data_IF_393977867687
#
_entry.id   IF_393977867687
#
_cell.length_a   1.000
_cell.length_b   1.000
_cell.length_c   1.000
_cell.angle_alpha   90.00
_cell.angle_beta   90.00
_cell.angle_gamma   90.00
#
_symmetry.space_group_name_H-M   'P 1'
#
loop_
_entity.id
_entity.type
_entity.pdbx_description
1 polymer ?
#
# COMPACT_ATOMS: atom_id res chain seq x y z
N UNK A 1 32.39 -8.25 -50.21
CA UNK A 1 32.93 -7.51 -49.14
C UNK A 1 32.18 -6.77 -48.29
N UNK A 2 31.55 -6.69 -47.34
CA UNK A 2 30.61 -6.29 -46.13
C UNK A 2 31.74 -5.57 -45.18
N UNK A 3 32.05 -4.07 -45.48
CA UNK A 3 32.85 -3.56 -44.16
C UNK A 3 31.93 -3.10 -43.32
N UNK A 4 31.95 -3.54 -42.00
CA UNK A 4 31.20 -2.80 -41.36
C UNK A 4 31.58 -2.00 -40.70
N UNK A 5 31.13 -0.30 -40.39
CA UNK A 5 31.81 0.14 -39.98
C UNK A 5 31.31 0.75 -38.30
N UNK A 6 31.70 0.24 -37.57
CA UNK A 6 31.73 0.38 -36.20
C UNK A 6 31.90 1.99 -35.38
N UNK A 7 31.19 2.87 -36.01
CA UNK A 7 31.39 4.07 -35.36
C UNK A 7 30.76 4.44 -33.84
N UNK A 8 31.43 4.63 -32.95
CA UNK A 8 31.30 4.39 -31.83
C UNK A 8 30.85 5.79 -31.47
N UNK A 9 29.74 6.16 -31.58
CA UNK A 9 28.93 7.51 -31.36
C UNK A 9 28.99 7.60 -30.05
N UNK A 10 29.88 8.33 -29.41
CA UNK A 10 29.36 9.22 -27.87
C UNK A 10 28.12 10.24 -27.87
N UNK A 11 27.45 9.92 -27.85
CA UNK A 11 26.22 10.37 -27.13
C UNK A 11 26.24 10.92 -25.61
N UNK A 12 26.11 11.62 -25.70
CA UNK A 12 25.79 12.24 -24.60
C UNK A 12 24.19 11.94 -23.82
N UNK A 13 23.66 11.49 -24.33
CA UNK A 13 22.06 10.92 -23.75
C UNK A 13 22.23 9.79 -23.40
N UNK A 14 21.86 9.57 -22.38
CA UNK A 14 21.56 8.04 -21.72
C UNK A 14 21.19 7.11 -22.44
N UNK A 15 22.05 5.87 -22.29
CA UNK A 15 20.93 4.42 -22.64
C UNK A 15 19.36 4.44 -22.65
N UNK A 16 18.47 3.94 -23.73
CA UNK A 16 17.14 4.02 -23.28
C UNK A 16 17.47 2.16 -22.19
N UNK A 17 16.33 2.38 -21.19
CA UNK A 17 15.72 1.60 -20.69
C UNK A 17 14.18 0.74 -20.62
N UNK A 18 15.07 -1.14 -20.56
CA UNK A 18 13.77 -1.58 -21.27
C UNK A 18 13.49 -2.64 -19.70
N UNK A 19 12.68 -2.50 -19.05
CA UNK A 19 12.18 -2.91 -17.78
C UNK A 19 11.48 -4.89 -18.19
N UNK A 20 12.18 -5.66 -17.54
CA UNK A 20 12.01 -6.69 -17.90
C UNK A 20 11.74 -7.63 -16.87
N UNK A 21 10.23 -7.48 -16.49
CA UNK A 21 9.89 -8.50 -15.20
C UNK A 21 9.45 -9.75 -15.08
N UNK A 22 8.90 -10.79 -14.60
CA UNK A 22 8.46 -11.79 -14.58
C UNK A 22 7.02 -11.72 -14.69
N UNK A 23 6.35 -12.75 -15.27
CA UNK A 23 4.87 -12.74 -15.80
C UNK A 23 4.04 -12.14 -15.10
N UNK A 24 4.32 -11.85 -13.06
CA UNK A 24 3.13 -12.29 -11.93
C UNK A 24 3.55 -10.73 -11.40
N UNK A 25 4.85 -9.92 -11.88
CA UNK A 25 5.04 -8.45 -11.68
C UNK A 25 4.97 -7.50 -12.86
N UNK A 26 4.65 -8.18 -14.30
CA UNK A 26 4.53 -7.28 -15.02
C UNK A 26 3.31 -5.81 -15.31
N UNK A 27 2.07 -6.54 -14.91
CA UNK A 27 1.10 -5.89 -14.51
C UNK A 27 1.97 -4.40 -13.94
N UNK A 28 2.34 -4.29 -12.27
CA UNK A 28 2.82 -3.46 -11.62
C UNK A 28 3.87 -2.59 -12.72
N UNK A 29 4.61 -3.05 -13.84
CA UNK A 29 5.78 -2.17 -14.56
C UNK A 29 4.47 -0.97 -14.85
N UNK A 30 3.36 -0.60 -15.21
CA UNK A 30 2.20 0.68 -15.56
C UNK A 30 2.59 1.40 -13.87
N UNK A 31 2.93 1.18 -12.92
CA UNK A 31 3.44 2.32 -11.81
C UNK A 31 4.55 2.48 -11.78
N UNK A 32 5.74 1.66 -12.21
CA UNK A 32 7.17 2.05 -12.23
C UNK A 32 6.79 3.46 -13.75
N UNK A 33 6.31 2.59 -14.75
CA UNK A 33 6.53 3.46 -15.71
C UNK A 33 5.31 5.04 -15.50
N UNK A 34 4.55 4.96 -14.48
CA UNK A 34 4.02 6.10 -14.44
C UNK A 34 5.08 6.53 -13.22
N UNK A 35 6.02 6.30 -12.48
CA UNK A 35 6.65 7.25 -11.78
C UNK A 35 7.88 8.26 -12.63
N UNK A 36 8.26 6.83 -13.53
CA UNK A 36 9.65 7.22 -14.28
C UNK A 36 10.52 5.64 -14.35
N UNK A 37 10.86 6.10 -15.65
CA UNK A 37 11.87 4.93 -15.83
C UNK A 37 13.20 5.02 -15.31
N UNK A 38 13.76 3.50 -14.83
CA UNK A 38 14.55 3.22 -14.19
C UNK A 38 16.00 3.96 -15.32
N UNK A 39 17.01 4.70 -14.54
CA UNK A 39 18.14 5.66 -15.38
C UNK A 39 19.43 4.04 -15.27
N UNK A 40 19.95 4.48 -15.99
CA UNK A 40 21.20 3.21 -16.69
C UNK A 40 22.10 3.29 -15.04
N UNK A 41 21.71 2.09 -14.37
CA UNK A 41 22.91 1.65 -13.37
C UNK A 41 21.63 1.76 -11.90
N UNK A 42 20.00 2.31 -12.26
CA UNK A 42 19.67 2.43 -11.33
C UNK A 42 18.86 0.84 -11.41
N UNK A 43 18.51 0.51 -10.27
CA UNK A 43 17.75 -1.06 -10.20
C UNK A 43 15.95 -0.59 -10.10
N UNK A 44 15.20 -1.73 -11.47
CA UNK A 44 13.89 -1.65 -11.43
C UNK A 44 13.21 -1.89 -10.25
N UNK A 45 12.63 -0.64 -9.99
CA UNK A 45 11.77 -0.64 -8.49
C UNK A 45 10.80 -1.34 -8.49
N UNK A 46 10.05 -2.17 -9.82
CA UNK A 46 8.75 -2.99 -9.97
C UNK A 46 8.77 -3.68 -9.01
N UNK A 47 9.30 -4.70 -8.36
CA UNK A 47 9.14 -5.99 -7.67
C UNK A 47 8.98 -5.23 -6.19
N UNK A 48 9.99 -4.04 -5.78
CA UNK A 48 9.65 -3.78 -4.62
C UNK A 48 7.91 -3.38 -4.40
N UNK A 49 8.19 -2.05 -5.26
CA UNK A 49 6.73 -1.95 -5.71
C UNK A 49 5.41 -2.54 -5.38
N UNK A 50 5.29 -3.87 -6.22
CA UNK A 50 4.74 -4.62 -6.18
C UNK A 50 4.26 -4.83 -4.53
N UNK A 51 5.05 -5.91 -3.78
CA UNK A 51 5.19 -6.23 -2.71
C UNK A 51 4.41 -5.39 -2.11
N UNK A 52 4.99 -4.25 -1.68
CA UNK A 52 4.36 -3.29 -1.36
C UNK A 52 3.04 -2.71 -1.75
N UNK A 53 2.60 -2.49 -2.20
CA UNK A 53 1.34 -1.92 -2.76
C UNK A 53 0.66 -3.35 -2.25
N UNK A 54 0.93 -4.21 -2.60
CA UNK A 54 -0.28 -5.74 -2.27
C UNK A 54 -0.49 -5.60 -0.74
N UNK A 55 0.69 -5.35 -0.24
CA UNK A 55 0.60 -5.52 1.59
C UNK A 55 -0.36 -4.09 2.02
N UNK A 56 -0.16 -2.85 1.11
CA UNK A 56 -0.52 -1.45 1.62
C UNK A 56 -1.82 -1.68 1.30
N UNK A 57 -2.64 -1.68 0.17
CA UNK A 57 -3.85 -2.10 -0.38
C UNK A 57 -4.50 -2.96 0.12
N UNK A 58 -4.22 -4.06 0.69
CA UNK A 58 -4.41 -5.60 1.25
C UNK A 58 -4.82 -5.16 2.54
N UNK A 59 -4.23 -4.70 3.57
CA UNK A 59 -4.75 -3.43 5.14
C UNK A 59 -5.37 -2.74 5.04
N UNK A 60 -5.43 -1.49 4.11
CA UNK A 60 -6.72 -0.55 3.73
C UNK A 60 -7.63 -0.82 3.77
N UNK A 61 -7.60 -2.09 3.04
CA UNK A 61 -9.49 -2.76 2.47
C UNK A 61 -9.45 -3.59 3.25
N UNK A 62 -8.73 -4.62 3.89
CA UNK A 62 -8.65 -5.44 5.27
C UNK A 62 -10.06 -6.50 5.22
N UNK A 63 -11.04 -6.46 4.18
CA UNK A 63 -12.05 -6.87 4.26
C UNK A 63 -12.43 -8.03 3.33
N UNK A 64 -12.74 -9.47 3.62
CA UNK A 64 -12.72 -10.75 2.96
C UNK A 64 -13.86 -10.36 1.50
N UNK A 65 -15.18 -10.15 1.88
CA UNK A 65 -16.14 -9.95 1.00
C UNK A 65 -15.95 -8.29 0.44
N UNK A 66 -15.55 -7.94 0.53
CA UNK A 66 -15.36 -6.41 -0.29
C UNK A 66 -13.81 -6.70 -1.03
N UNK A 67 -13.40 -7.50 -0.88
CA UNK A 67 -12.25 -8.23 -2.05
C UNK A 67 -12.59 -9.18 -2.90
N UNK A 68 -13.38 -9.90 -2.39
CA UNK A 68 -14.27 -10.70 -3.40
C UNK A 68 -15.09 -9.67 -4.12
N UNK A 69 -15.68 -9.24 -3.64
CA UNK A 69 -17.13 -8.54 -4.51
C UNK A 69 -16.07 -7.80 -5.72
N UNK A 70 -14.86 -6.90 -5.18
CA UNK A 70 -14.29 -6.46 -6.18
C UNK A 70 -13.31 -7.00 -7.18
N UNK A 71 -13.03 -8.40 -6.79
CA UNK A 71 -12.56 -9.44 -7.98
C UNK A 71 -13.53 -9.57 -9.10
N UNK A 72 -14.88 -9.99 -8.25
CA UNK A 72 -15.88 -10.29 -9.49
C UNK A 72 -16.35 -8.97 -10.52
N UNK A 73 -16.35 -7.90 -9.78
CA UNK A 73 -16.55 -7.12 -10.34
C UNK A 73 -15.47 -6.64 -11.79
N UNK A 74 -14.10 -6.59 -11.06
CA UNK A 74 -13.17 -6.85 -11.90
C UNK A 74 -12.77 -7.39 -13.14
N UNK A 75 -13.68 -8.76 -12.74
CA UNK A 75 -13.29 -9.52 -13.80
C UNK A 75 -14.91 -9.73 -14.91
N UNK A 76 -15.71 -9.00 -14.73
CA UNK A 76 -17.04 -9.49 -15.04
C UNK A 76 -17.69 -7.86 -15.50
N UNK A 77 -17.62 -7.33 -14.81
CA UNK A 77 -18.23 -6.14 -15.13
C UNK A 77 -17.51 -4.69 -15.96
N UNK A 78 -15.75 -4.80 -15.84
CA UNK A 78 -14.91 -3.55 -16.21
C UNK A 78 -15.09 -3.99 -17.70
N UNK A 79 -14.94 -4.79 -18.14
CA UNK A 79 -15.08 -4.86 -19.75
C UNK A 79 -16.13 -4.64 -20.08
N UNK A 80 -17.40 -4.55 -19.40
CA UNK A 80 -19.00 -4.52 -19.91
C UNK A 80 -19.17 -2.84 -19.97
N UNK A 81 -18.61 -2.07 -19.14
CA UNK A 81 -19.13 -1.20 -18.30
C UNK A 81 -19.04 0.14 -19.55
N UNK A 82 -18.01 0.00 -20.50
CA UNK A 82 -18.24 0.96 -21.34
C UNK A 82 -17.12 2.01 -21.09
N UNK A 83 -16.69 1.75 -20.31
CA UNK A 83 -15.49 3.09 -19.63
C UNK A 83 -13.69 2.74 -20.64
N UNK A 84 -14.07 1.66 -21.15
CA UNK A 84 -12.79 1.74 -22.04
C UNK A 84 -13.15 1.49 -23.20
N UNK A 85 -12.27 2.23 -24.33
CA UNK A 85 -12.64 2.75 -25.52
C UNK A 85 -12.28 1.30 -26.21
N UNK A 86 -11.07 0.98 -25.94
CA UNK A 86 -10.08 -0.62 -26.22
C UNK A 86 -9.80 -1.56 -25.08
N UNK A 87 -10.63 -2.36 -25.35
CA UNK A 87 -10.18 -3.49 -23.76
C UNK A 87 -9.14 -4.29 -24.70
N UNK A 88 -8.32 -4.16 -25.66
CA UNK A 88 -7.27 -5.15 -26.21
C UNK A 88 -6.19 -4.34 -25.99
N UNK A 89 -6.12 -3.02 -25.29
CA UNK A 89 -5.11 -2.09 -24.83
C UNK A 89 -3.86 -2.85 -23.67
N UNK A 90 -2.81 -3.09 -24.36
CA UNK A 90 -1.37 -3.14 -23.00
C UNK A 90 -1.78 -2.62 -21.99
N UNK A 91 -2.03 -1.43 -21.98
CA UNK A 91 -1.98 -1.02 -20.73
C UNK A 91 -3.49 -1.17 -19.90
N UNK A 92 -4.57 -1.28 -20.40
CA UNK A 92 -5.66 -1.85 -19.91
C UNK A 92 -5.54 -2.83 -19.12
N UNK A 93 -5.14 -4.21 -19.95
CA UNK A 93 -4.93 -5.80 -19.68
C UNK A 93 -4.01 -5.62 -18.37
N UNK A 94 -2.80 -5.13 -18.06
CA UNK A 94 -1.95 -4.80 -17.16
C UNK A 94 -2.77 -3.94 -16.00
N UNK A 95 -3.47 -3.15 -16.19
CA UNK A 95 -4.51 -2.53 -15.09
C UNK A 95 -5.33 -3.35 -14.57
N UNK A 96 -6.28 -4.02 -15.67
CA UNK A 96 -7.05 -5.42 -14.83
C UNK A 96 -6.28 -6.64 -14.27
N UNK A 97 -5.45 -6.74 -14.62
CA UNK A 97 -4.74 -8.17 -13.84
C UNK A 97 -3.28 -7.08 -12.43
N UNK A 98 -3.73 -6.08 -12.60
CA UNK A 98 -3.25 -5.42 -11.34
C UNK A 98 -4.13 -5.11 -10.45
N UNK A 99 -5.94 -4.90 -10.93
CA UNK A 99 -6.57 -4.75 -9.81
C UNK A 99 -7.45 -6.11 -9.70
N UNK A 100 -7.11 -7.07 -10.38
CA UNK A 100 -7.55 -8.42 -9.72
C UNK A 100 -6.65 -8.79 -8.48
N UNK A 101 -5.13 -8.41 -8.68
CA UNK A 101 -4.35 -8.70 -7.69
C UNK A 101 -4.24 -8.48 -6.39
N UNK A 102 -4.31 -7.04 -6.61
CA UNK A 102 -5.15 -6.04 -5.65
C UNK A 102 -6.55 -6.86 -4.74
N UNK A 103 -7.33 -7.01 -5.40
CA UNK A 103 -8.21 -8.10 -4.68
C UNK A 103 -8.43 -8.89 -4.02
N UNK A 104 -7.72 -10.04 -4.79
CA UNK A 104 -6.90 -10.90 -4.10
C UNK A 104 -6.28 -10.72 -2.72
N UNK A 105 -5.33 -9.73 -2.86
CA UNK A 105 -4.58 -9.49 -1.24
C UNK A 105 -5.69 -8.77 -0.86
N UNK A 106 -6.79 -7.86 -0.93
CA UNK A 106 -7.95 -7.54 -0.12
C UNK A 106 -8.35 -8.31 0.67
N UNK A 107 -9.03 -9.65 -0.66
CA UNK A 107 -9.44 -10.98 0.54
C UNK A 107 -8.90 -11.56 1.20
N UNK A 108 -7.42 -11.62 1.07
CA UNK A 108 -6.26 -12.00 2.25
C UNK A 108 -6.50 -11.87 3.34
N UNK A 109 -6.46 -10.50 3.54
CA UNK A 109 -5.83 -9.78 4.54
C UNK A 109 -6.75 -9.52 5.05
N UNK A 110 -8.38 -9.49 4.65
CA UNK A 110 -9.85 -9.55 4.93
C UNK A 110 -9.75 -11.36 6.28
N UNK A 111 -10.07 -12.24 5.45
CA UNK A 111 -9.82 -13.48 5.91
C UNK A 111 -8.68 -13.16 7.52
N UNK A 112 -7.33 -13.10 7.16
CA UNK A 112 -6.35 -12.69 8.50
C UNK A 112 -6.85 -11.35 9.23
N UNK A 113 -7.50 -10.91 9.38
CA UNK A 113 -8.32 -10.08 10.41
C UNK A 113 -10.05 -10.69 10.36
N UNK A 114 -9.73 -11.57 9.92
CA UNK A 114 -11.40 -11.63 10.48
C UNK A 114 -12.74 -10.80 10.10
N UNK A 115 -12.88 -10.14 8.65
CA UNK A 115 -14.03 -9.09 8.41
C UNK A 115 -14.52 -9.49 6.77
N UNK A 116 -15.64 -9.51 7.26
CA UNK A 116 -16.75 -9.64 6.47
C UNK A 116 -17.77 -8.66 5.98
N UNK A 117 -17.55 -7.73 5.57
CA UNK A 117 -18.35 -6.75 5.22
C UNK A 117 -19.13 -6.40 6.72
N UNK A 118 -18.19 -5.90 7.56
CA UNK A 118 -18.73 -5.69 8.96
C UNK A 118 -18.90 -6.24 9.69
N UNK A 119 -19.18 -8.12 9.51
CA UNK A 119 -19.23 -9.43 10.67
C UNK A 119 -18.01 -9.39 10.80
N UNK A 120 -17.39 -10.50 11.89
CA UNK A 120 -16.63 -11.10 12.30
C UNK A 120 -17.09 -12.66 12.52
N UNK A 121 -16.25 -13.72 12.46
CA UNK A 121 -16.63 -15.21 12.77
C UNK A 121 -16.24 -15.12 14.17
N UNK A 122 -17.19 -15.58 15.28
CA UNK A 122 -17.09 -15.82 16.42
C UNK A 122 -17.52 -17.21 16.93
N UNK A 123 -16.96 -18.06 17.74
CA UNK A 123 -17.41 -19.43 18.19
C UNK A 123 -18.08 -19.24 19.74
N UNK A 124 -19.49 -19.50 19.42
CA UNK A 124 -20.11 -19.62 20.57
C UNK A 124 -20.97 -21.05 21.25
N UNK A 125 -20.45 -21.77 22.04
CA UNK A 125 -20.83 -22.89 22.52
C UNK A 125 -20.46 -24.00 21.18
N UNK A 126 -19.56 -23.56 20.45
CA UNK A 126 -18.85 -24.89 19.52
C UNK A 126 -19.51 -24.47 18.17
N UNK A 127 -20.29 -23.74 18.61
CA UNK A 127 -21.21 -22.83 16.68
C UNK A 127 -20.25 -21.77 16.09
N UNK A 128 -20.39 -22.32 15.32
CA UNK A 128 -19.41 -20.73 13.98
C UNK A 128 -20.66 -19.96 13.82
N UNK A 129 -20.36 -18.49 14.29
CA UNK A 129 -21.74 -17.39 14.42
C UNK A 129 -20.62 -16.05 13.74
N UNK A 130 -21.87 -15.66 13.07
CA UNK A 130 -21.95 -14.18 12.25
C UNK A 130 -21.90 -13.95 12.99
N UNK A 131 -21.59 -12.35 13.55
CA UNK A 131 -21.23 -11.53 14.52
C UNK A 131 -21.26 -10.29 14.08
N UNK A 132 -22.05 -8.99 14.13
CA UNK A 132 -21.77 -7.29 13.75
C UNK A 132 -21.00 -7.45 15.01
N UNK A 133 -19.69 -6.86 14.45
CA UNK A 133 -18.66 -6.84 15.67
C UNK A 133 -19.10 -5.60 16.62
N UNK A 134 -19.19 -6.03 17.65
CA UNK A 134 -19.87 -5.43 18.82
C UNK A 134 -18.59 -4.80 19.82
N UNK A 135 -18.52 -3.87 20.41
CA UNK A 135 -17.44 -3.57 21.16
C UNK A 135 -17.81 -4.29 22.42
N UNK A 136 -17.07 -5.12 22.32
CA UNK A 136 -16.94 -5.66 23.98
C UNK A 136 -18.51 -6.40 24.85
N UNK A 137 -18.69 -7.84 24.81
CA UNK A 137 -20.09 -8.40 25.06
C UNK A 137 -20.04 -9.88 25.01
N UNK A 138 -19.92 -10.20 26.20
CA UNK A 138 -19.67 -11.05 26.71
C UNK A 138 -20.08 -12.86 25.77
N UNK A 139 -19.25 -13.48 26.60
CA UNK A 139 -18.90 -15.01 26.19
C UNK A 139 -19.09 -15.56 24.86
N UNK A 140 -18.33 -14.79 23.68
CA UNK A 140 -18.32 -15.21 22.50
C UNK A 140 -16.46 -15.58 22.74
N UNK A 141 -16.22 -16.42 22.40
CA UNK A 141 -14.70 -16.94 21.87
C UNK A 141 -14.23 -16.58 20.36
N UNK A 142 -13.51 -15.42 20.40
CA UNK A 142 -12.98 -14.36 19.63
C UNK A 142 -12.24 -15.48 18.53
N UNK A 143 -12.26 -15.76 17.48
CA UNK A 143 -11.30 -16.59 16.61
C UNK A 143 -10.35 -15.86 16.98
N UNK A 144 -9.13 -15.99 17.34
CA UNK A 144 -7.81 -15.69 17.10
C UNK A 144 -7.19 -14.65 16.00
N UNK A 145 -7.66 -13.61 15.55
CA UNK A 145 -6.85 -12.47 13.98
C UNK A 145 -5.65 -12.37 14.68
N UNK A 146 -4.99 -12.77 13.66
CA UNK A 146 -3.42 -12.45 13.49
C UNK A 146 -3.30 -10.43 12.82
N UNK A 147 -4.84 -10.06 12.83
CA UNK A 147 -4.54 -8.47 12.17
C UNK A 147 -6.12 -8.07 13.16
N UNK A 148 -5.81 -7.34 14.49
CA UNK A 148 -7.01 -6.94 14.76
C UNK A 148 -7.28 -5.42 14.62
N UNK A 149 -8.16 -5.67 13.79
CA UNK A 149 -9.00 -4.11 13.26
C UNK A 149 -9.71 -3.40 14.64
N UNK A 150 -10.65 -3.67 15.03
CA UNK A 150 -11.41 -3.53 16.05
C UNK A 150 -10.79 -3.05 17.37
N UNK A 151 -8.97 -3.22 17.89
CA UNK A 151 -8.44 -2.15 18.56
C UNK A 151 -7.80 -1.30 17.60
N UNK A 152 -8.04 0.07 17.44
CA UNK A 152 -7.24 1.04 16.85
C UNK A 152 -5.72 1.04 17.31
N UNK A 153 -5.37 1.28 18.39
CA UNK A 153 -4.24 1.27 18.97
C UNK A 153 -2.77 -0.15 18.12
N UNK A 154 -3.43 -1.42 18.28
CA UNK A 154 -2.62 -2.01 17.83
C UNK A 154 -2.44 -1.79 16.31
N UNK A 155 -3.36 -1.44 15.76
CA UNK A 155 -3.56 -1.40 13.69
C UNK A 155 -2.71 0.06 13.75
N UNK A 156 -2.51 0.88 14.51
CA UNK A 156 -1.76 1.87 14.02
C UNK A 156 -0.40 1.50 14.19
N UNK A 157 -0.07 0.74 15.44
CA UNK A 157 1.30 0.10 15.80
C UNK A 157 1.87 -0.70 14.49
N UNK A 158 0.97 -1.50 13.92
CA UNK A 158 1.31 -2.45 13.29
C UNK A 158 1.71 -1.67 11.90
N UNK A 159 0.95 -0.44 11.53
CA UNK A 159 0.94 0.55 10.58
C UNK A 159 2.58 0.84 10.21
N UNK A 160 2.36 1.46 11.53
CA UNK A 160 3.93 2.41 11.95
C UNK A 160 5.18 1.10 11.98
N UNK A 161 5.00 0.06 12.13
CA UNK A 161 5.78 -0.85 12.23
C UNK A 161 6.34 -1.03 10.97
N UNK A 162 4.99 -1.86 9.75
CA UNK A 162 5.22 -2.09 8.55
C UNK A 162 5.75 -0.55 7.81
N UNK A 163 5.31 0.40 7.92
CA UNK A 163 5.89 1.56 7.54
C UNK A 163 7.50 1.56 7.71
N UNK A 164 8.04 1.21 9.09
CA UNK A 164 9.47 1.65 9.24
C UNK A 164 10.41 0.44 8.67
N UNK A 165 9.98 -0.62 8.40
CA UNK A 165 10.43 -1.64 7.52
C UNK A 165 10.50 -1.19 5.86
N UNK A 166 9.60 -0.40 6.06
CA UNK A 166 9.40 -0.46 3.98
C UNK A 166 10.03 0.67 3.64
N UNK A 167 10.41 2.42 4.88
CA UNK A 167 11.32 2.63 4.74
C UNK A 167 12.99 2.90 5.04
N UNK A 168 13.08 1.66 5.81
CA UNK A 168 14.29 1.38 6.28
C UNK A 168 14.94 0.44 4.83
N UNK A 169 14.09 -0.30 4.23
CA UNK A 169 14.53 -1.04 2.95
C UNK A 169 15.05 0.25 1.97
N UNK A 170 14.21 1.48 1.93
CA UNK A 170 14.72 2.64 0.88
C UNK A 170 15.91 3.17 1.57
N UNK A 171 16.55 3.31 2.91
CA UNK A 171 17.51 3.83 3.39
C UNK A 171 18.62 3.09 2.95
N UNK A 172 18.02 1.28 3.01
CA UNK A 172 19.41 0.31 2.81
C UNK A 172 19.74 0.32 0.79
N UNK A 173 18.87 0.71 0.39
CA UNK A 173 18.80 0.95 -1.09
C UNK A 173 19.58 1.88 -1.68
N UNK A 174 19.36 3.09 -1.01
CA UNK A 174 20.31 4.36 -0.80
C UNK A 174 21.73 4.30 -0.59
N UNK A 175 22.28 3.40 0.63
CA UNK A 175 23.22 2.72 0.88
C UNK A 175 24.29 2.01 0.19
N UNK A 176 23.00 1.32 -0.85
CA UNK A 176 23.77 -0.01 -1.76
C UNK A 176 23.88 1.44 -2.87
N UNK A 177 23.40 2.11 -3.20
CA UNK A 177 23.35 3.42 -4.37
C UNK A 177 24.63 4.20 -4.03
N UNK A 178 25.26 4.81 -2.94
CA UNK A 178 25.97 5.59 -2.41
C UNK A 178 27.30 4.64 -2.32
N UNK A 179 27.66 3.47 -1.86
CA UNK A 179 28.46 2.67 -2.09
C UNK A 179 28.85 2.06 -3.63
N UNK A 180 27.91 2.30 -4.67
CA UNK A 180 28.36 1.93 -5.91
C UNK A 180 29.05 3.34 -6.52
N UNK A 181 28.01 4.52 -6.38
CA UNK A 181 28.47 5.86 -6.60
C UNK A 181 29.89 6.38 -5.81
N UNK A 182 30.39 5.30 -4.88
CA UNK A 182 31.69 5.72 -3.90
C UNK A 182 31.34 7.35 -3.38
N UNK A 183 30.32 7.82 -2.97
CA UNK A 183 29.69 8.52 -1.96
C UNK A 183 29.70 8.14 -1.01
N UNK A 184 30.73 8.55 -0.20
CA UNK A 184 30.73 8.30 1.14
C UNK A 184 29.84 8.82 1.99
N UNK A 185 29.77 10.27 2.26
CA UNK A 185 28.32 10.92 2.68
C UNK A 185 26.80 10.41 2.55
N UNK A 186 26.91 10.74 1.46
CA UNK A 186 26.13 9.28 1.06
C UNK A 186 25.34 8.08 1.81
N UNK A 187 26.17 7.25 2.36
CA UNK A 187 26.94 5.87 2.82
C UNK A 187 26.59 6.18 4.06
N UNK A 188 27.18 7.06 4.74
CA UNK A 188 27.30 7.47 6.00
C UNK A 188 25.86 8.07 6.82
N UNK A 189 25.39 8.71 5.60
CA UNK A 189 23.89 9.31 6.19
C UNK A 189 22.97 8.33 6.20
N UNK A 190 22.80 7.64 5.36
CA UNK A 190 21.85 6.33 5.50
C UNK A 190 22.10 5.36 6.06
N UNK A 191 22.93 5.19 6.55
CA UNK A 191 23.61 4.35 7.96
C UNK A 191 22.82 4.87 9.02
N UNK A 192 23.21 6.36 9.48
CA UNK A 192 22.98 6.99 10.49
C UNK A 192 21.45 6.86 10.68
N UNK A 193 20.49 7.22 9.36
CA UNK A 193 19.59 7.22 9.37
C UNK A 193 18.70 6.31 9.51
N UNK A 194 19.43 4.73 9.27
CA UNK A 194 18.86 3.44 9.67
C UNK A 194 19.04 3.10 11.16
N UNK A 195 19.93 3.28 11.66
CA UNK A 195 20.45 3.15 13.39
C UNK A 195 19.20 4.38 13.99
N UNK A 196 18.80 5.24 13.52
CA UNK A 196 18.54 6.20 14.69
C UNK A 196 17.10 5.73 14.40
N UNK A 197 16.32 5.48 12.91
CA UNK A 197 15.35 4.70 13.08
C UNK A 197 15.17 3.64 13.82
N UNK A 198 15.41 2.49 13.40
CA UNK A 198 15.69 1.38 14.34
C UNK A 198 15.69 1.24 16.11
N UNK A 199 15.95 2.66 16.62
CA UNK A 199 16.45 2.70 18.06
C UNK A 199 15.48 4.06 18.41
N UNK A 200 15.18 4.83 17.43
CA UNK A 200 14.54 5.75 17.90
C UNK A 200 13.02 5.94 17.89
N UNK A 201 12.21 4.91 17.20
CA UNK A 201 10.83 4.75 16.20
C UNK A 201 10.40 3.73 17.91
N UNK A 202 11.11 2.72 18.46
CA UNK A 202 10.74 2.23 19.83
C UNK A 202 10.32 2.98 21.06
N UNK A 203 11.40 3.83 20.86
CA UNK A 203 11.90 4.95 22.51
C UNK A 203 10.62 5.67 22.19
N UNK A 204 10.26 6.57 21.00
CA UNK A 204 9.22 7.07 20.41
C UNK A 204 7.60 6.39 21.13
N UNK A 205 7.76 5.52 20.77
CA UNK A 205 6.26 4.66 20.80
C UNK A 205 5.61 3.92 22.12
N UNK A 206 6.92 3.75 23.00
CA UNK A 206 7.33 3.98 24.50
C UNK A 206 6.70 5.76 25.12
N UNK A 207 7.67 6.40 24.62
CA UNK A 207 7.47 7.39 25.53
C UNK A 207 6.50 8.26 25.73
N UNK A 208 5.69 8.85 23.62
CA UNK A 208 4.60 9.20 23.89
C UNK A 208 3.58 8.41 23.57
N UNK A 209 3.33 7.40 23.16
CA UNK A 209 2.05 6.39 23.15
C UNK A 209 1.96 5.52 24.27
N UNK A 210 3.09 5.09 25.54
CA UNK A 210 2.62 4.30 26.28
C UNK A 210 2.78 3.02 25.69
N UNK A 211 2.99 2.79 24.63
CA UNK A 211 3.11 1.77 23.81
C UNK A 211 4.23 0.63 24.10
N UNK A 212 4.50 -0.74 24.85
CA UNK A 212 5.58 -1.82 24.64
C UNK A 212 5.72 -2.13 23.67
N UNK A 213 6.35 -1.89 22.50
CA UNK A 213 6.64 -2.77 21.47
C UNK A 213 7.42 -3.49 22.04
N UNK A 214 8.52 -3.73 22.31
CA UNK A 214 9.35 -4.90 23.10
C UNK A 214 9.20 -4.83 24.69
N UNK A 215 9.32 -5.97 25.28
CA UNK A 215 9.56 -5.87 26.51
C UNK A 215 10.66 -5.82 27.34
N UNK A 216 11.31 -4.63 27.42
CA UNK A 216 12.50 -3.79 28.02
C UNK A 216 12.13 -3.53 29.27
N UNK A 217 13.47 -3.07 30.00
CA UNK A 217 13.44 -2.83 31.35
C UNK A 217 13.85 -1.02 30.78
N UNK A 218 13.13 -0.25 31.88
CA UNK A 218 13.30 1.23 31.50
C UNK A 218 14.91 1.70 31.55
N UNK A 219 16.02 0.74 32.12
CA UNK A 219 17.14 1.20 31.30
C UNK A 219 17.69 0.49 30.00
N UNK A 220 17.24 -0.02 29.46
CA UNK A 220 17.29 -0.35 27.90
C UNK A 220 16.43 0.44 27.40
N UNK A 221 15.42 0.95 27.78
CA UNK A 221 15.22 2.42 26.68
C UNK A 221 15.93 3.71 26.23
N UNK A 222 16.72 3.75 27.94
CA UNK A 222 17.71 4.84 27.73
C UNK A 222 19.26 4.30 26.68
N UNK A 223 19.18 2.97 26.71
CA UNK A 223 20.33 2.84 25.75
C UNK A 223 19.70 2.73 24.83
N UNK A 224 18.26 2.22 23.84
CA UNK A 224 18.08 2.81 22.76
C UNK A 224 18.03 4.38 22.47
N UNK A 225 17.66 4.97 23.15
CA UNK A 225 17.67 6.76 22.87
C UNK A 225 19.19 6.94 22.78
N UNK A 226 20.24 6.25 23.22
CA UNK A 226 21.96 6.28 23.27
C UNK A 226 22.09 6.08 21.75
N UNK A 227 21.73 4.91 21.30
CA UNK A 227 21.68 4.60 20.27
C UNK A 227 20.85 4.81 19.42
N UNK A 228 20.41 5.46 19.42
CA UNK A 228 19.66 6.66 18.48
C UNK A 228 20.47 7.97 18.19
N UNK A 229 20.68 8.45 18.81
CA UNK A 229 21.68 9.72 19.64
C UNK A 229 22.80 9.76 18.60
N UNK A 230 23.39 8.69 18.61
CA UNK A 230 24.77 7.97 17.87
C UNK A 230 23.86 8.10 16.44
N UNK A 231 22.95 7.25 16.42
CA UNK A 231 22.21 7.23 14.30
C UNK A 231 22.08 8.61 13.81
N UNK A 232 21.92 9.40 15.13
CA UNK A 232 21.77 10.75 14.26
C UNK A 232 22.96 11.73 14.21
N UNK A 233 23.99 11.19 15.11
CA UNK A 233 25.52 12.11 14.62
C UNK A 233 26.30 11.37 13.72
N UNK A 234 25.67 10.03 12.87
CA UNK A 234 26.77 9.34 11.95
C UNK A 234 25.75 10.08 11.31
N UNK A 235 24.91 10.36 10.76
CA UNK A 235 23.68 10.85 9.79
C UNK A 235 24.35 12.25 9.49
N UNK A 236 24.57 13.21 10.30
CA UNK A 236 24.95 14.31 10.35
C UNK A 236 26.28 14.66 10.10
N UNK A 237 27.20 13.66 10.37
CA UNK A 237 28.69 13.40 9.39
C UNK A 237 28.51 13.11 8.09
N UNK A 238 27.81 12.36 7.87
CA UNK A 238 27.39 12.02 6.51
C UNK A 238 26.86 12.98 5.64
N UNK A 239 25.96 13.18 6.04
CA UNK A 239 25.45 15.05 5.46
C UNK A 239 26.53 15.87 5.35
N UNK A 240 27.01 16.30 6.04
CA UNK A 240 28.41 17.10 6.01
C UNK A 240 29.27 16.98 4.99
N UNK A 241 29.70 15.55 5.26
CA UNK A 241 30.59 15.54 3.91
C UNK A 241 29.89 15.30 2.74
N UNK A 242 29.06 15.12 2.49
CA UNK A 242 28.29 14.90 1.27
C UNK A 242 27.52 16.71 0.64
N UNK A 243 27.23 17.53 1.27
CA UNK A 243 26.98 18.88 1.29
C UNK A 243 27.92 19.88 1.71
N UNK A 244 28.78 19.33 2.57
CA UNK A 244 29.96 20.80 3.09
C UNK A 244 29.03 21.31 4.22
N UNK A 245 29.49 22.81 3.92
CA UNK A 245 28.96 23.26 5.26
C UNK A 245 27.14 23.55 5.10
N UNK A 246 26.76 23.79 4.16
CA UNK A 246 24.95 23.25 4.16
C UNK A 246 24.97 22.12 4.88
N UNK A 247 25.37 20.81 4.53
CA UNK A 247 24.98 19.63 5.87
C UNK A 247 24.73 20.18 6.91
N UNK A 248 25.18 21.13 7.69
CA UNK A 248 25.22 21.35 8.67
C UNK A 248 23.77 21.87 9.45
N UNK A 249 22.88 22.35 8.52
CA UNK A 249 21.64 22.72 8.67
C UNK A 249 20.59 21.78 7.58
N UNK A 250 21.30 20.89 6.90
CA UNK A 250 20.42 20.43 6.02
C UNK A 250 19.97 18.70 7.15
N UNK A 251 20.84 18.40 8.61
CA UNK A 251 20.03 17.38 8.85
C UNK A 251 18.78 17.87 10.02
N UNK A 252 18.45 18.66 10.24
CA UNK A 252 17.22 19.26 10.94
C UNK A 252 16.13 18.67 9.87
N UNK A 253 16.23 18.79 8.15
CA UNK A 253 15.12 18.71 7.62
C UNK A 253 15.38 16.81 6.96
N UNK A 254 16.26 16.36 7.27
CA UNK A 254 16.34 15.41 7.13
C UNK A 254 15.41 14.14 8.48
N UNK A 255 16.17 14.55 9.81
CA UNK A 255 14.81 13.73 10.81
C UNK A 255 13.08 14.55 10.80
N UNK A 256 13.14 15.39 10.38
CA UNK A 256 11.72 16.33 10.29
C UNK A 256 11.31 15.53 9.27
N UNK A 257 12.22 15.07 8.04
CA UNK A 257 11.30 14.87 6.95
C UNK A 257 11.30 12.83 7.28
N UNK A 258 11.83 12.48 8.06
CA UNK A 258 11.98 11.14 8.45
C UNK A 258 10.89 10.47 9.63
N UNK A 259 10.56 11.67 10.39
CA UNK A 259 9.08 11.66 10.81
C UNK A 259 7.95 11.65 10.43
N UNK A 260 8.05 12.58 9.46
CA UNK A 260 6.91 12.92 8.62
C UNK A 260 6.53 11.77 7.79
N UNK A 261 7.53 10.73 7.22
CA UNK A 261 7.40 9.88 6.06
C UNK A 261 6.98 8.19 7.04
N UNK A 262 7.71 8.77 8.84
CA UNK A 262 7.35 7.67 9.14
C UNK A 262 5.45 7.47 9.73
N UNK A 263 5.40 8.83 9.72
CA UNK A 263 3.59 9.18 10.13
C UNK A 263 2.73 9.22 9.13
N UNK A 264 3.52 9.06 8.10
CA UNK A 264 2.29 9.09 6.84
C UNK A 264 1.99 7.31 6.33
N UNK A 265 2.72 6.32 7.12
CA UNK A 265 1.85 5.25 7.56
C UNK A 265 0.60 5.29 8.58
N UNK A 266 0.63 5.83 9.41
CA UNK A 266 -0.39 6.35 9.95
C UNK A 266 -1.86 5.78 9.19
N UNK A 267 -1.55 6.74 7.71
CA UNK A 267 -3.04 6.10 6.71
C UNK A 267 -3.40 4.97 6.64
N UNK A 268 -2.28 3.81 6.25
CA UNK A 268 -3.05 2.65 6.62
C UNK A 268 -3.61 2.07 7.73
N UNK A 269 -3.65 2.39 9.04
CA UNK A 269 -4.23 2.37 10.04
C UNK A 269 -5.67 3.14 9.87
N UNK A 270 -5.54 4.30 9.51
CA UNK A 270 -6.40 5.32 9.42
C UNK A 270 -7.54 4.74 8.31
N UNK A 271 -7.43 4.79 7.11
CA UNK A 271 -8.61 4.05 6.03
C UNK A 271 -8.49 2.66 6.96
N UNK A 272 -7.92 1.65 7.05
CA UNK A 272 -8.36 0.27 7.35
C UNK A 272 -9.18 0.64 8.73
N UNK A 273 -9.32 1.57 9.35
CA UNK A 273 -10.32 1.41 10.43
C UNK A 273 -11.47 2.29 9.96
N UNK A 274 -11.22 3.12 9.37
CA UNK A 274 -12.26 3.51 8.71
C UNK A 274 -13.57 2.52 8.34
N UNK A 275 -13.07 1.72 7.32
CA UNK A 275 -13.67 1.44 6.30
C UNK A 275 -14.30 0.03 6.68
N UNK A 276 -13.80 -0.56 7.97
CA UNK A 276 -14.26 -1.45 8.96
C UNK A 276 -15.42 -0.71 9.62
N UNK A 277 -14.82 0.34 10.68
CA UNK A 277 -15.99 1.10 11.19
C UNK A 277 -17.17 1.41 10.49
N UNK A 278 -17.21 1.69 9.06
CA UNK A 278 -17.84 2.47 8.25
C UNK A 278 -19.12 1.24 7.85
N UNK A 279 -18.23 -0.21 7.45
CA UNK A 279 -18.91 -1.61 7.39
C UNK A 279 -19.76 -1.68 8.40
N UNK A 280 -19.33 -2.05 9.43
CA UNK A 280 -20.27 -2.07 11.27
C UNK A 280 -21.53 -1.61 11.59
N UNK A 281 -21.16 0.24 10.93
CA UNK A 281 -22.10 1.15 11.29
C UNK A 281 -22.99 1.27 10.49
N UNK A 282 -22.83 0.90 8.99
CA UNK A 282 -24.03 0.78 8.01
C UNK A 282 -24.79 -0.75 8.05
N UNK A 283 -23.99 -1.66 8.20
CA UNK A 283 -24.99 -3.21 8.82
C UNK A 283 -25.76 -3.06 10.29
N UNK A 284 -25.33 -2.10 11.24
CA UNK A 284 -26.08 -1.65 12.57
C UNK A 284 -27.42 -0.49 11.75
N UNK A 285 -27.06 0.55 11.32
CA UNK A 285 -28.41 1.53 10.78
C UNK A 285 -29.29 0.66 9.63
N UNK A 286 -28.48 -0.49 8.96
CA UNK A 286 -29.91 -1.40 8.30
C UNK A 286 -30.63 -2.17 8.95
N UNK A 287 -30.09 -2.88 10.11
CA UNK A 287 -30.87 -3.54 11.02
C UNK A 287 -31.75 -2.91 11.91
N UNK A 288 -31.83 -1.21 12.50
CA UNK A 288 -32.57 -0.43 13.06
C UNK A 288 -33.47 0.09 11.95
N UNK A 289 -33.67 -0.08 10.92
CA UNK A 289 -34.49 0.30 9.77
C UNK A 289 -35.56 -1.03 9.54
N UNK A 290 -35.11 -1.89 9.90
CA UNK A 290 -35.49 -3.04 9.81
C UNK A 290 -36.49 -3.32 10.98
N UNK A 291 -35.92 -3.06 12.05
CA UNK A 291 -37.11 -3.24 13.60
C UNK A 291 -37.77 -1.64 13.67
N UNK A 292 -37.54 -0.79 12.88
CA UNK A 292 -39.01 0.36 12.88
C UNK A 292 -39.61 -0.14 12.09
N UNK A 293 -39.85 -0.72 11.03
CA UNK A 293 -40.64 -1.15 9.87
C UNK A 293 -41.33 -2.38 10.23
N UNK A 294 -41.14 -3.01 11.38
CA UNK A 294 -41.13 -4.92 12.10
C UNK A 294 -42.23 -3.67 13.26
N UNK A 295 -42.00 -3.31 13.80
CA UNK A 295 -42.53 -2.31 14.98
C UNK A 295 -43.92 -2.05 14.49
N UNK A 296 -43.57 -1.22 13.45
CA UNK A 296 -45.64 -0.51 12.77
C UNK A 296 -46.44 -1.35 12.86
N UNK A 297 -46.11 -2.48 12.10
CA UNK A 297 -46.63 -3.68 11.46
C UNK A 297 -46.49 -5.37 11.32
N UNK A 298 -46.85 -6.15 12.13
CA UNK A 298 -46.15 -6.94 12.00
C UNK A 298 -45.92 -8.33 11.22
N UNK A 299 -46.77 -8.01 10.03
CA UNK A 299 -45.96 -8.68 8.89
C UNK A 299 -45.70 -8.12 7.75
N UNK A 300 -46.73 -7.02 7.33
CA UNK A 300 -46.74 -5.92 6.23
C UNK A 300 -44.66 -5.36 6.12
N UNK A 301 -44.91 -4.61 7.96
CA UNK A 301 -44.10 -3.87 8.17
C UNK A 301 -42.80 -4.96 7.91
N UNK A 302 -42.38 -6.16 8.55
CA UNK A 302 -41.67 -6.48 8.15
C UNK A 302 -41.12 -7.39 6.77
N UNK A 303 -42.32 -7.84 6.37
CA UNK A 303 -41.36 -7.84 4.70
C UNK A 303 -41.02 -6.09 4.17
N UNK A 304 -41.50 -5.41 4.30
CA UNK A 304 -41.55 -3.82 3.94
C UNK A 304 -39.97 -3.51 4.26
N UNK A 305 -40.00 -4.03 5.62
CA UNK A 305 -38.40 -3.54 6.16
C UNK A 305 -37.31 -4.31 6.25
N UNK A 306 -37.77 -5.80 5.86
CA UNK A 306 -36.55 -6.49 5.10
C UNK A 306 -36.20 -5.61 3.61
N UNK A 307 -36.78 -5.60 2.79
CA UNK A 307 -36.65 -5.39 1.66
C UNK A 307 -35.68 -3.79 1.61
N UNK A 308 -36.43 -2.57 2.45
CA UNK A 308 -35.63 -1.95 2.70
C UNK A 308 -34.00 -2.03 2.85
N UNK A 309 -34.48 -2.14 3.89
CA UNK A 309 -32.77 -3.20 5.05
C UNK A 309 -32.08 -3.75 3.56
N UNK A 310 -32.37 -4.71 3.01
CA UNK A 310 -31.29 -5.37 2.15
C UNK A 310 -31.13 -3.81 0.68
N UNK A 311 -31.74 -3.29 0.50
CA UNK A 311 -31.57 -2.14 -0.16
C UNK A 311 -30.60 -1.40 0.35
N UNK A 312 -30.56 -0.63 1.24
CA UNK A 312 -29.96 0.14 2.37
C UNK A 312 -28.66 -0.86 2.33
N UNK A 313 -28.01 -1.66 3.06
CA UNK A 313 -27.42 -2.63 3.09
C UNK A 313 -26.48 -2.67 1.98
N UNK A 314 -27.14 -2.90 0.93
CA UNK A 314 -26.28 -3.22 -0.63
C UNK A 314 -25.78 -2.06 -0.95
N UNK A 315 -26.53 -0.73 -0.86
CA UNK A 315 -25.74 0.71 -1.66
C UNK A 315 -25.16 1.06 -0.40
N UNK A 316 -25.12 1.11 0.91
CA UNK A 316 -23.90 1.49 1.78
C UNK A 316 -22.49 0.54 1.68
N UNK A 317 -23.07 -0.58 1.71
CA UNK A 317 -21.65 -1.24 1.67
C UNK A 317 -21.03 -1.27 0.21
N UNK A 318 -22.07 -0.69 -1.08
CA UNK A 318 -21.37 -0.71 -2.66
C UNK A 318 -20.44 0.55 -2.33
N UNK A 319 -21.05 1.38 -1.48
CA UNK A 319 -20.74 2.54 -1.54
C UNK A 319 -19.43 2.97 -0.71
N UNK A 320 -19.14 2.07 0.78
CA UNK A 320 -17.95 1.57 1.19
C UNK A 320 -16.96 0.76 0.56
N UNK A 321 -17.20 0.16 0.10
CA UNK A 321 -16.61 -0.68 -1.39
C UNK A 321 -15.90 0.34 -2.23
N UNK A 322 -16.76 1.02 -2.77
CA UNK A 322 -15.87 2.03 -3.95
C UNK A 322 -14.95 2.84 -3.42
N UNK A 323 -15.38 3.67 -2.49
CA UNK A 323 -14.33 4.61 -1.66
C UNK A 323 -13.22 3.43 -0.68
N UNK A 324 -13.29 2.71 -0.06
CA UNK A 324 -12.10 1.80 0.30
C UNK A 324 -11.21 1.75 -0.97
N UNK A 325 -11.90 0.82 -1.75
CA UNK A 325 -10.95 0.83 -3.13
C UNK A 325 -9.78 1.89 -3.48
N UNK A 326 -10.98 2.78 -3.51
CA UNK A 326 -10.21 4.53 -4.31
C UNK A 326 -9.15 4.95 -3.36
N UNK A 327 -9.44 4.89 -2.33
CA UNK A 327 -8.94 5.67 -1.07
C UNK A 327 -7.54 4.25 -0.93
N UNK A 328 -7.73 3.59 -0.94
CA UNK A 328 -6.50 2.36 -0.76
C UNK A 328 -5.49 2.18 -1.84
N UNK A 329 -6.09 2.25 -3.01
CA UNK A 329 -4.99 2.71 -4.19
C UNK A 329 -4.20 3.99 -4.41
N UNK A 330 -5.26 4.78 -4.24
CA UNK A 330 -4.15 6.12 -4.46
C UNK A 330 -3.42 6.60 -3.01
N UNK A 331 -3.62 5.86 -1.85
CA UNK A 331 -2.99 6.14 -0.50
C UNK A 331 -1.51 5.14 -0.60
N UNK A 332 -2.30 4.05 -1.27
CA UNK A 332 -0.76 2.98 -1.35
C UNK A 332 0.10 3.55 -2.39
N UNK A 333 -0.14 3.87 -3.61
CA UNK A 333 0.86 4.52 -4.84
C UNK A 333 1.26 5.72 -4.26
N UNK A 334 0.93 6.81 -3.04
CA UNK A 334 1.16 8.06 -2.33
C UNK A 334 2.42 7.58 -1.39
N UNK A 335 2.27 6.56 -0.80
CA UNK A 335 3.42 5.94 0.35
C UNK A 335 4.39 5.27 -0.77
N UNK A 336 4.35 4.76 -1.68
CA UNK A 336 5.40 4.07 -2.62
C UNK A 336 5.95 5.11 -3.17
N UNK A 337 5.33 6.31 -3.59
CA UNK A 337 5.91 7.08 -4.52
C UNK A 337 6.72 8.91 -4.39
N UNK A 338 5.81 8.74 -3.06
CA UNK A 338 6.55 10.28 -2.24
C UNK A 338 7.44 9.80 -0.88
N UNK A 339 6.81 8.66 -0.03
CA UNK A 339 7.62 8.57 1.16
C UNK A 339 8.64 7.32 0.35
N UNK A 340 8.68 6.42 -0.30
CA UNK A 340 9.84 5.28 -0.62
C UNK A 340 11.14 5.73 -1.59
N UNK A 341 10.22 5.56 -2.81
CA UNK A 341 10.98 6.05 -3.95
C UNK A 341 12.08 7.28 -4.03
N UNK A 342 11.75 8.15 -3.60
CA UNK A 342 12.55 9.51 -3.85
C UNK A 342 14.00 9.06 -2.76
N UNK A 343 14.00 8.07 -1.78
CA UNK A 343 15.45 8.05 -1.08
C UNK A 343 16.09 7.15 -2.01
N UNK A 344 15.77 6.59 -2.77
CA UNK A 344 17.29 5.80 -4.00
C UNK A 344 17.17 6.12 -5.20
N UNK A 345 15.92 6.16 -5.40
CA UNK A 345 15.30 6.35 -7.06
C UNK A 345 14.77 7.62 -8.01
N UNK A 346 15.59 7.70 -8.58
CA UNK A 346 15.30 9.05 -9.49
C UNK A 346 14.53 8.90 -10.33
N UNK A 347 14.16 8.13 -11.17
CA UNK A 347 13.35 7.69 -12.16
C UNK A 347 13.61 8.24 -13.99
N UNK A 348 14.37 8.92 -13.70
CA UNK A 348 15.02 9.99 -15.31
C UNK A 348 15.30 9.04 -16.80
N UNK A 349 15.02 7.85 -16.44
CA UNK A 349 15.48 7.23 -17.66
C UNK A 349 14.27 7.09 -18.97
N UNK A 350 14.90 6.89 -20.15
CA UNK A 350 13.88 6.90 -21.19
C UNK A 350 13.64 5.48 -22.00
N UNK A 351 12.55 5.39 -22.13
CA UNK A 351 11.99 3.89 -22.76
C UNK A 351 12.47 3.37 -23.96
N UNK A 352 12.83 2.65 -24.26
CA UNK A 352 13.15 1.67 -25.35
C UNK A 352 12.18 1.63 -26.03
N UNK A 353 12.07 2.88 -27.59
CA UNK A 353 11.17 2.01 -28.46
C UNK A 353 12.31 1.57 -29.64
N UNK A 354 11.73 0.30 -29.75
CA UNK A 354 12.57 -0.51 -30.97
C UNK A 354 11.95 0.46 -32.24
N UNK A 355 12.78 0.44 -33.46
CA UNK A 355 12.06 0.87 -34.69
C UNK A 355 11.12 -0.42 -35.53
N UNK A 356 9.98 0.12 -34.59
CA UNK A 356 9.02 -1.02 -35.75
C UNK A 356 7.89 0.17 -36.15
N UNK A 357 7.20 -0.47 -37.08
CA UNK A 357 6.43 0.28 -38.16
C UNK A 357 4.66 -0.30 -36.79
N UNK A 358 4.57 1.07 -36.54
CA UNK A 358 3.85 1.56 -35.39
C UNK A 358 2.05 1.43 -36.75
N UNK A 359 1.61 0.26 -37.11
CA UNK A 359 0.31 0.22 -37.72
C UNK A 359 -0.87 0.82 -36.90
N UNK A 360 -1.13 2.25 -36.97
CA UNK A 360 -2.42 2.54 -36.01
C UNK A 360 -4.17 2.70 -36.54
N UNK A 361 -4.02 1.73 -37.66
CA UNK A 361 -5.21 1.52 -37.89
C UNK A 361 -5.47 0.23 -38.52
N UNK A 362 -6.27 -0.88 -37.85
CA UNK A 362 -6.36 -2.57 -38.70
C UNK A 362 -7.23 -2.13 -39.65
N UNK A 363 -7.16 -1.87 -40.74
CA UNK A 363 -8.03 -1.87 -41.83
C UNK A 363 -8.74 -3.48 -41.56
N UNK A 364 -9.42 -4.32 -41.25
CA UNK A 364 -10.54 -5.03 -41.79
C UNK A 364 -10.97 -4.82 -42.96
N UNK A 365 -10.35 -5.64 -44.02
CA UNK A 365 -10.97 -5.81 -45.47
C UNK A 365 -12.13 -7.11 -45.18
N UNK A 366 -13.38 -6.18 -45.39
CA UNK A 366 -14.51 -6.56 -45.14
C UNK A 366 -14.41 -7.67 -46.35
N UNK A 367 -15.13 -9.42 -46.22
CA UNK A 367 -15.23 -9.77 -46.85
C UNK A 367 -16.21 -9.54 -48.03
N UNK A 368 -15.28 -9.25 -49.16
CA UNK A 368 -16.26 -9.46 -50.72
C UNK A 368 -17.12 -10.65 -50.60
N UNK A 369 -17.94 -10.54 -50.68
CA UNK A 369 -19.02 -11.52 -51.35
C UNK A 369 -19.39 -11.63 -51.95
#
# INVERSE_FOLDING_TARGET
ISTYLIVKVSSDKKPPSKLRNPRPLKPFELLTKFYGLPSPGEWDPTPILTYSFLVFFGLMMADAVYGLVLLLLVKYVLDKSGFVDNPYSPGYSSLKKMLLTLSISATVFGVLSNTFAGYSVGLEGGRIVLVVASNGGGGLINVPTLINLADPMFFLVLALVIGLIHINIGHVLSVVVGFKARDLGRVLSGVGLIISEIFGIPYVLHEFLHYELLPLSGEAYTYILYASLIGVLVMIVGTVKSLGGVGLFMWIFNITGLLGDVLSYSRLAGLGIATYVMAVNFNKLSFSIYEYFSRLAPVVGAVLGLVVMLAVAVFMNMFNLVFGAIGGFVHSMRLCFVEFLPKWYDGNGREFMPFTLKIEKHVTLGKIR
#
